data_IF_300314664608
#
_entry.id   IF_300314664608
#
_cell.length_a   1.000
_cell.length_b   1.000
_cell.length_c   1.000
_cell.angle_alpha   90.00
_cell.angle_beta   90.00
_cell.angle_gamma   90.00
#
_symmetry.space_group_name_H-M   'P 1'
#
loop_
_entity.id
_entity.type
_entity.pdbx_description
1 polymer ?
#
# COMPACT_ATOMS: atom_id res chain seq x y z
N UNK A 1 -23.17 40.64 38.77
CA UNK A 1 -24.81 39.59 38.59
C UNK A 1 -24.31 40.10 36.81
N UNK A 2 -23.50 39.10 36.63
CA UNK A 2 -24.09 38.55 34.67
C UNK A 2 -23.03 37.21 34.37
N UNK A 3 -23.12 36.42 35.21
CA UNK A 3 -22.36 35.18 35.19
C UNK A 3 -23.46 34.23 35.55
N UNK A 4 -24.64 34.16 35.28
CA UNK A 4 -25.71 33.27 35.84
C UNK A 4 -26.59 32.91 34.24
N UNK A 5 -26.44 33.69 33.47
CA UNK A 5 -27.34 33.74 32.08
C UNK A 5 -26.42 32.94 31.27
N UNK A 6 -25.21 32.49 31.20
CA UNK A 6 -24.34 31.71 30.30
C UNK A 6 -24.22 30.31 30.35
N UNK A 7 -25.20 29.55 31.80
CA UNK A 7 -25.01 28.52 32.10
C UNK A 7 -26.12 27.91 31.33
N UNK A 8 -27.12 28.98 30.95
CA UNK A 8 -28.69 28.22 30.68
C UNK A 8 -28.59 27.89 28.70
N UNK A 9 -27.58 28.17 27.73
CA UNK A 9 -27.60 28.38 26.61
C UNK A 9 -27.02 26.38 26.45
N UNK A 10 -26.38 25.47 27.36
CA UNK A 10 -25.36 24.18 27.73
C UNK A 10 -26.27 23.55 27.81
N UNK A 11 -27.79 23.45 28.53
CA UNK A 11 -28.49 22.85 29.33
C UNK A 11 -29.79 22.83 27.96
N UNK A 12 -29.76 22.87 26.59
CA UNK A 12 -31.23 22.82 26.28
C UNK A 12 -30.98 22.19 24.64
N UNK A 13 -30.23 21.78 24.61
CA UNK A 13 -29.83 21.06 22.79
C UNK A 13 -29.41 19.56 23.77
N UNK A 14 -29.83 19.10 24.38
CA UNK A 14 -29.72 17.82 25.02
C UNK A 14 -31.53 17.23 25.42
N UNK A 15 -31.95 16.80 23.78
CA UNK A 15 -32.75 16.31 23.91
C UNK A 15 -34.25 16.68 22.54
N UNK A 16 -34.67 15.82 22.11
CA UNK A 16 -35.74 15.64 21.37
C UNK A 16 -36.02 16.42 19.98
N UNK A 17 -35.15 16.24 18.88
CA UNK A 17 -35.32 16.05 17.38
C UNK A 17 -34.84 14.90 17.28
N UNK A 18 -35.58 13.49 16.92
CA UNK A 18 -35.30 12.08 15.83
C UNK A 18 -34.27 11.37 15.75
N UNK A 19 -33.76 10.26 16.67
CA UNK A 19 -34.65 9.03 16.61
C UNK A 19 -34.52 8.34 14.76
N UNK A 20 -34.26 9.27 14.15
CA UNK A 20 -32.91 8.76 12.56
C UNK A 20 -31.28 8.87 12.22
N UNK A 21 -30.92 9.47 13.50
CA UNK A 21 -29.35 9.14 13.47
C UNK A 21 -28.51 8.17 14.37
N UNK A 22 -29.64 7.13 14.80
CA UNK A 22 -28.84 6.60 15.58
C UNK A 22 -28.88 4.96 14.60
N UNK A 23 -29.39 4.95 13.47
CA UNK A 23 -29.32 4.06 12.92
C UNK A 23 -28.52 4.16 11.66
N UNK A 24 -27.81 5.47 10.94
CA UNK A 24 -26.61 5.49 9.85
C UNK A 24 -25.37 5.67 10.80
N UNK A 25 -25.04 5.55 12.00
CA UNK A 25 -24.08 5.32 12.38
C UNK A 25 -22.77 4.11 12.37
N UNK A 26 -24.14 3.49 11.76
CA UNK A 26 -23.80 1.21 11.38
C UNK A 26 -23.05 1.74 10.31
N UNK A 27 -21.96 1.66 10.37
CA UNK A 27 -21.04 0.93 8.86
C UNK A 27 -20.73 2.11 8.18
N UNK A 28 -20.58 3.24 7.95
CA UNK A 28 -19.30 4.21 7.53
C UNK A 28 -17.95 3.65 7.74
N UNK A 29 -17.85 2.22 7.14
CA UNK A 29 -16.38 2.00 6.70
C UNK A 29 -15.84 3.42 5.51
N UNK A 30 -14.79 4.21 6.03
CA UNK A 30 -14.50 5.28 5.78
C UNK A 30 -14.03 4.74 4.24
N UNK A 31 -14.16 5.25 3.16
CA UNK A 31 -13.40 4.88 1.81
C UNK A 31 -12.00 4.99 1.81
N UNK A 32 -11.18 5.56 2.91
CA UNK A 32 -10.08 6.02 3.55
C UNK A 32 -9.92 4.33 3.82
N UNK A 33 -10.60 3.85 4.93
CA UNK A 33 -10.42 2.82 5.89
C UNK A 33 -9.98 1.46 4.29
N UNK A 34 -10.81 1.59 3.69
CA UNK A 34 -11.35 0.13 2.90
C UNK A 34 -9.97 0.32 2.01
N UNK A 35 -9.90 1.47 1.38
CA UNK A 35 -8.19 1.78 -0.39
C UNK A 35 -6.87 1.67 1.30
N UNK A 36 -6.59 2.00 2.30
CA UNK A 36 -5.55 1.59 2.97
C UNK A 36 -5.50 0.00 3.45
N UNK A 37 -6.35 -0.55 3.87
CA UNK A 37 -6.35 -2.07 3.89
C UNK A 37 -6.28 -2.56 3.11
N UNK A 38 -6.53 -2.42 1.30
CA UNK A 38 -6.32 -2.65 0.11
C UNK A 38 -4.72 -2.20 -0.18
N UNK A 39 -4.71 -1.37 -0.11
CA UNK A 39 -3.28 -0.97 0.02
C UNK A 39 -2.29 -1.98 1.16
N UNK A 40 -2.78 -2.05 1.64
CA UNK A 40 -1.48 -3.17 2.44
C UNK A 40 -2.07 -4.31 2.22
N UNK A 41 -3.09 -4.92 1.39
CA UNK A 41 -3.16 -5.93 0.95
C UNK A 41 -2.33 -6.02 -0.24
N UNK A 42 -2.29 -5.25 -1.25
CA UNK A 42 -1.33 -5.31 -2.37
C UNK A 42 0.27 -5.24 -1.86
N UNK A 43 0.78 -4.22 -1.06
CA UNK A 43 1.69 -4.37 -0.55
C UNK A 43 2.21 -5.66 0.21
N UNK A 44 1.09 -6.58 0.90
CA UNK A 44 1.65 -7.88 1.43
C UNK A 44 1.76 -8.81 0.14
N UNK A 45 0.94 -8.17 -0.74
CA UNK A 45 1.08 -9.64 -2.02
C UNK A 45 2.35 -9.50 -3.00
N UNK A 46 2.94 -7.99 -2.84
CA UNK A 46 4.24 -7.58 -3.71
C UNK A 46 5.55 -8.77 -2.52
N UNK A 47 5.72 -8.30 -1.36
CA UNK A 47 6.26 -8.84 -0.24
C UNK A 47 6.54 -10.71 -0.58
N UNK A 48 4.94 -11.02 -0.47
CA UNK A 48 4.93 -12.84 -0.55
C UNK A 48 5.37 -13.11 -2.08
N UNK A 49 5.10 -12.43 -3.16
CA UNK A 49 5.15 -12.73 -4.42
C UNK A 49 6.41 -12.57 -5.32
N UNK A 50 7.35 -11.50 -4.74
CA UNK A 50 8.91 -10.72 -5.28
C UNK A 50 9.83 -11.64 -5.33
N UNK A 51 10.07 -12.36 -3.70
CA UNK A 51 11.04 -13.04 -3.73
C UNK A 51 11.03 -14.16 -4.58
N UNK A 52 10.38 -14.84 -4.76
CA UNK A 52 10.13 -16.31 -5.41
C UNK A 52 10.30 -15.92 -6.98
N UNK A 53 9.68 -15.18 -7.15
CA UNK A 53 9.95 -14.33 -8.76
C UNK A 53 11.27 -13.63 -9.08
N UNK A 54 11.67 -13.30 -8.00
CA UNK A 54 12.87 -12.27 -8.11
C UNK A 54 14.40 -13.30 -8.31
N UNK A 55 14.28 -14.26 -7.25
CA UNK A 55 15.02 -15.50 -7.29
C UNK A 55 14.99 -16.32 -8.36
N UNK A 56 13.55 -16.34 -9.37
CA UNK A 56 14.18 -17.43 -10.29
C UNK A 56 14.02 -16.65 -11.61
N UNK A 57 14.52 -15.22 -11.78
CA UNK A 57 15.09 -14.38 -12.66
C UNK A 57 16.00 -14.74 -12.65
N UNK A 58 16.67 -14.35 -11.10
CA UNK A 58 18.31 -14.39 -11.24
C UNK A 58 19.19 -15.78 -11.60
N UNK A 59 18.30 -16.80 -10.92
CA UNK A 59 18.77 -17.82 -11.86
C UNK A 59 18.42 -18.88 -13.31
N UNK A 60 17.40 -17.79 -13.56
CA UNK A 60 17.76 -17.91 -15.22
C UNK A 60 18.00 -16.72 -16.24
N UNK A 61 18.67 -15.51 -15.69
CA UNK A 61 19.45 -14.81 -16.23
C UNK A 61 20.81 -15.39 -16.90
N UNK A 62 21.41 -14.94 -17.74
CA UNK A 62 22.81 -15.19 -18.02
C UNK A 62 23.63 -14.61 -17.29
N UNK A 63 24.52 -15.44 -17.00
CA UNK A 63 26.47 -15.46 -16.27
C UNK A 63 27.11 -14.45 -17.47
N UNK A 64 27.06 -13.45 -18.21
CA UNK A 64 27.73 -12.17 -18.44
C UNK A 64 27.73 -10.75 -17.65
N UNK A 65 29.12 -10.17 -17.79
CA UNK A 65 29.29 -8.80 -17.43
C UNK A 65 28.18 -7.88 -18.24
N UNK A 66 27.38 -7.82 -19.36
CA UNK A 66 26.05 -7.14 -19.42
C UNK A 66 24.79 -7.48 -18.53
N UNK A 67 24.74 -8.97 -17.36
CA UNK A 67 23.85 -8.62 -16.48
C UNK A 67 24.03 -8.61 -15.49
N UNK A 68 25.36 -7.70 -15.28
CA UNK A 68 25.64 -7.94 -13.74
C UNK A 68 24.97 -7.12 -13.02
N UNK A 69 24.79 -5.53 -13.81
CA UNK A 69 23.87 -4.67 -13.14
C UNK A 69 22.54 -5.14 -12.72
N UNK A 70 21.90 -5.96 -13.29
CA UNK A 70 20.24 -5.63 -13.04
C UNK A 70 20.57 -6.94 -11.87
N UNK A 71 21.73 -7.73 -11.98
CA UNK A 71 21.58 -8.99 -11.24
C UNK A 71 21.71 -8.44 -9.59
N UNK A 72 23.10 -7.27 -9.56
CA UNK A 72 23.13 -6.74 -7.91
C UNK A 72 21.98 -5.98 -7.73
N UNK A 73 21.11 -5.15 -8.80
CA UNK A 73 19.62 -4.58 -8.00
C UNK A 73 18.59 -5.68 -7.70
N UNK A 74 18.28 -6.77 -8.06
CA UNK A 74 17.60 -7.56 -8.08
C UNK A 74 18.22 -8.55 -6.34
N UNK A 75 19.36 -8.67 -6.26
CA UNK A 75 19.98 -9.28 -5.07
C UNK A 75 19.96 -8.28 -4.08
N UNK A 76 20.13 -6.89 -4.07
CA UNK A 76 20.06 -5.74 -3.39
C UNK A 76 18.43 -5.56 -3.26
N UNK A 77 17.34 -6.08 -3.54
CA UNK A 77 16.32 -6.12 -3.46
C UNK A 77 15.99 -7.56 -2.27
N UNK A 78 16.38 -8.62 -2.59
CA UNK A 78 16.01 -9.89 -2.19
C UNK A 78 16.94 -9.42 -0.53
N UNK A 79 17.61 -8.83 -0.31
CA UNK A 79 18.69 -8.80 0.63
C UNK A 79 18.13 -7.84 2.00
N UNK A 80 17.43 -6.95 1.09
CA UNK A 80 16.22 -5.80 2.09
C UNK A 80 14.86 -6.76 2.08
N UNK A 81 14.39 -7.69 0.81
CA UNK A 81 13.39 -8.84 1.85
C UNK A 81 13.55 -9.59 2.88
N UNK A 82 15.21 -10.09 2.90
CA UNK A 82 15.39 -10.93 4.13
C UNK A 82 15.24 -9.91 5.37
N UNK A 83 16.04 -8.60 5.19
CA UNK A 83 15.61 -8.02 6.47
C UNK A 83 14.31 -8.02 6.95
N UNK A 84 13.70 -7.78 6.16
CA UNK A 84 12.52 -7.50 6.54
C UNK A 84 11.51 -8.58 6.84
N UNK A 85 12.22 -10.23 6.90
CA UNK A 85 11.41 -11.03 7.98
C UNK A 85 12.25 -10.87 9.10
N UNK A 86 13.69 -10.85 9.23
CA UNK A 86 13.88 -11.38 10.35
C UNK A 86 13.87 -9.96 11.28
N UNK A 87 13.03 -8.97 11.16
CA UNK A 87 12.96 -8.01 12.24
C UNK A 87 11.01 -7.67 12.32
N UNK A 88 10.66 -8.27 12.95
CA UNK A 88 9.43 -7.89 14.06
C UNK A 88 9.07 -6.49 13.87
N UNK A 89 7.80 -6.13 14.21
CA UNK A 89 7.33 -5.01 13.96
C UNK A 89 6.63 -4.12 13.13
N UNK A 90 5.83 -3.38 12.56
CA UNK A 90 5.53 -2.69 12.17
C UNK A 90 5.46 -2.52 10.31
N UNK A 91 4.54 -4.02 10.45
CA UNK A 91 4.24 -4.33 9.48
C UNK A 91 3.49 -4.21 8.01
N UNK A 92 2.88 -3.14 8.50
CA UNK A 92 2.10 -2.70 7.91
C UNK A 92 3.48 -1.37 6.46
N UNK A 93 4.02 -0.93 7.61
CA UNK A 93 4.68 0.06 7.19
C UNK A 93 6.16 -0.41 6.58
N UNK A 94 6.49 -1.37 6.98
CA UNK A 94 7.60 -2.05 6.27
C UNK A 94 6.98 -2.54 4.65
N UNK A 95 5.83 -3.27 4.83
CA UNK A 95 5.88 -4.21 3.89
C UNK A 95 5.11 -2.85 2.30
N UNK A 96 4.99 -1.51 3.03
CA UNK A 96 4.63 -0.57 1.71
C UNK A 96 6.51 0.23 1.77
N UNK A 97 7.00 0.07 2.33
CA UNK A 97 8.72 0.39 2.23
C UNK A 97 9.14 -0.88 1.52
N UNK A 98 8.66 -1.65 1.16
CA UNK A 98 9.76 -3.17 0.49
C UNK A 98 8.71 -2.85 -0.73
N UNK A 99 7.19 -2.81 -0.90
CA UNK A 99 6.59 -2.41 -2.47
C UNK A 99 7.29 -0.60 -3.13
N UNK A 100 7.50 0.26 -2.26
CA UNK A 100 8.43 1.13 -2.88
C UNK A 100 9.74 0.24 -3.34
N UNK A 101 10.28 -0.07 -2.78
CA UNK A 101 12.01 -0.39 -3.24
C UNK A 101 11.59 -1.69 -4.34
N UNK A 102 10.39 -2.60 -4.83
CA UNK A 102 10.33 -3.33 -6.15
C UNK A 102 9.79 -2.73 -6.96
N UNK A 103 9.06 -1.60 -6.58
CA UNK A 103 8.68 -0.47 -7.70
C UNK A 103 9.98 0.44 -8.36
N UNK A 104 10.69 0.83 -7.62
CA UNK A 104 12.05 1.20 -7.52
C UNK A 104 12.64 0.29 -8.52
N UNK A 105 13.04 -1.01 -8.13
CA UNK A 105 13.69 -2.02 -9.02
C UNK A 105 12.85 -2.29 -10.40
N UNK A 106 11.50 -1.96 -10.58
CA UNK A 106 10.85 -1.99 -11.87
C UNK A 106 11.09 -0.72 -12.47
N UNK A 107 11.58 0.39 -12.16
CA UNK A 107 11.17 0.87 -12.77
C UNK A 107 12.14 1.43 -14.51
N UNK A 108 13.51 0.68 -14.28
CA UNK A 108 14.17 1.19 -15.87
C UNK A 108 13.57 0.31 -16.76
N UNK A 109 12.67 -1.16 -16.19
CA UNK A 109 11.79 -1.53 -17.16
C UNK A 109 10.01 -0.79 -17.39
N UNK A 110 10.19 0.36 -17.41
CA UNK A 110 8.71 0.70 -16.99
C UNK A 110 8.34 2.12 -18.23
N UNK A 111 9.77 2.23 -18.83
CA UNK A 111 9.97 2.97 -20.07
C UNK A 111 9.33 2.15 -21.00
N UNK A 112 8.94 3.06 -22.37
CA UNK A 112 8.24 2.18 -23.71
C UNK A 112 9.69 1.22 -23.82
N UNK A 113 8.69 -0.13 -24.42
CA UNK A 113 9.61 -1.21 -24.39
C UNK A 113 10.95 -0.87 -25.90
N UNK A 114 10.79 -0.04 -26.71
CA UNK A 114 11.95 0.40 -27.90
C UNK A 114 12.62 1.14 -27.28
N UNK A 115 13.12 1.66 -26.10
CA UNK A 115 13.99 2.96 -25.44
C UNK A 115 14.97 1.99 -24.14
N UNK A 116 14.60 0.83 -24.05
CA UNK A 116 15.25 -0.17 -22.83
C UNK A 116 16.01 -1.49 -23.78
N UNK A 117 17.24 -1.38 -23.17
CA UNK A 117 18.20 -2.10 -23.52
C UNK A 117 18.06 -3.72 -24.03
N UNK A 118 18.34 -4.14 -24.87
CA UNK A 118 18.17 -5.72 -25.40
C UNK A 118 18.28 -6.97 -23.97
N UNK A 119 19.08 -6.55 -22.91
CA UNK A 119 19.38 -6.90 -21.88
C UNK A 119 18.26 -6.89 -20.69
N UNK A 120 17.63 -5.42 -20.53
CA UNK A 120 16.25 -5.08 -19.83
C UNK A 120 15.34 -5.66 -20.41
N UNK A 121 15.07 -5.61 -21.89
CA UNK A 121 13.91 -6.85 -22.40
C UNK A 121 14.17 -8.44 -21.81
N UNK A 122 14.91 -8.86 -22.45
CA UNK A 122 15.48 -10.46 -21.89
C UNK A 122 15.07 -10.46 -20.47
N UNK A 123 15.38 -9.38 -19.24
CA UNK A 123 15.71 -9.43 -17.84
C UNK A 123 13.72 -8.89 -17.52
N UNK A 124 13.10 -8.30 -18.17
CA UNK A 124 11.54 -7.86 -18.39
C UNK A 124 10.75 -9.53 -18.49
N UNK A 125 11.10 -10.14 -20.02
CA UNK A 125 10.29 -11.11 -20.42
C UNK A 125 10.90 -12.30 -19.18
N UNK A 126 12.22 -12.42 -18.40
CA UNK A 126 11.83 -13.24 -17.27
C UNK A 126 11.05 -12.73 -16.22
N UNK A 127 10.86 -11.72 -15.93
CA UNK A 127 9.88 -11.43 -14.60
C UNK A 127 8.60 -11.32 -14.63
N UNK A 128 8.53 -11.49 -16.21
CA UNK A 128 7.25 -11.69 -16.67
C UNK A 128 6.61 -13.09 -16.64
N UNK A 129 7.55 -13.88 -17.10
CA UNK A 129 7.21 -15.42 -16.90
C UNK A 129 7.12 -16.08 -15.35
N UNK A 130 7.99 -15.58 -14.77
CA UNK A 130 7.50 -15.56 -12.97
C UNK A 130 6.92 -14.94 -12.11
N UNK A 131 5.97 -13.96 -13.03
CA UNK A 131 4.73 -13.57 -11.79
C UNK A 131 4.58 -12.19 -11.69
N UNK A 132 5.20 -11.59 -12.17
CA UNK A 132 5.36 -9.78 -12.80
C UNK A 132 3.74 -9.51 -13.44
N UNK A 133 3.40 -10.28 -14.32
CA UNK A 133 1.75 -9.95 -15.13
C UNK A 133 0.79 -9.71 -13.79
N UNK A 134 0.99 -11.23 -12.92
CA UNK A 134 0.02 -10.84 -11.92
C UNK A 134 -0.25 -9.78 -10.97
N UNK A 135 1.21 -9.42 -10.48
CA UNK A 135 1.49 -8.13 -9.84
C UNK A 135 0.81 -6.93 -10.18
N UNK A 136 1.17 -6.66 -11.69
CA UNK A 136 0.41 -5.54 -12.63
C UNK A 136 -1.15 -6.16 -12.67
N UNK A 137 -1.27 -6.98 -12.65
CA UNK A 137 -3.02 -7.25 -12.71
C UNK A 137 -3.67 -6.69 -11.03
N UNK A 138 -2.96 -7.05 -10.21
CA UNK A 138 -3.21 -6.49 -8.56
C UNK A 138 -3.33 -5.03 -8.76
N UNK A 139 -2.53 -4.10 -9.15
CA UNK A 139 -2.01 -2.59 -8.77
C UNK A 139 -3.06 -2.37 -10.09
N UNK A 140 -2.88 -2.55 -10.81
CA UNK A 140 -4.25 -2.40 -11.87
C UNK A 140 -5.60 -1.86 -11.45
N UNK A 141 -6.17 -3.09 -10.72
CA UNK A 141 -7.47 -3.48 -9.70
C UNK A 141 -7.37 -2.39 -8.67
N UNK A 142 -6.13 -2.43 -7.50
CA UNK A 142 -6.42 -1.10 -7.14
C UNK A 142 -6.55 0.36 -7.38
N UNK A 143 -5.45 0.54 -8.55
CA UNK A 143 -5.76 1.79 -9.21
C UNK A 143 -7.16 2.34 -9.61
N UNK A 144 -7.50 0.91 -10.43
CA UNK A 144 -9.27 0.97 -10.84
C UNK A 144 -10.25 1.42 -9.88
N UNK A 145 -10.01 1.17 -8.25
CA UNK A 145 -10.76 1.46 -7.02
C UNK A 145 -10.39 2.45 -6.11
N UNK A 146 -9.12 3.79 -6.59
CA UNK A 146 -8.94 4.27 -6.01
C UNK A 146 -9.04 5.60 -7.05
N UNK A 147 -9.90 6.58 -6.17
CA UNK A 147 -10.72 7.95 -6.31
C UNK A 147 -9.99 8.70 -5.69
N UNK A 148 -9.23 9.42 -6.10
CA UNK A 148 -8.24 10.54 -5.33
C UNK A 148 -9.09 11.73 -4.87
N UNK A 149 -9.91 11.96 -5.40
CA UNK A 149 -10.59 12.95 -5.04
C UNK A 149 -11.92 12.77 -3.97
N UNK A 150 -12.13 11.58 -3.73
CA UNK A 150 -12.80 11.05 -2.92
C UNK A 150 -12.22 11.03 -1.61
N UNK A 151 -10.63 10.55 -1.70
CA UNK A 151 -10.05 10.42 -1.03
C UNK A 151 -9.63 11.77 -0.33
N UNK A 152 -9.05 13.00 -0.99
CA UNK A 152 -8.97 14.20 -0.41
C UNK A 152 -10.34 14.59 0.17
N UNK A 153 -11.78 14.54 -0.22
CA UNK A 153 -12.74 14.90 0.57
C UNK A 153 -12.83 14.25 1.79
N UNK A 154 -13.11 12.84 2.01
CA UNK A 154 -13.18 12.15 3.32
C UNK A 154 -11.70 12.74 3.74
N UNK A 155 -10.43 12.46 3.61
CA UNK A 155 -9.32 12.85 4.34
C UNK A 155 -9.51 14.40 5.09
N UNK A 156 -10.07 15.48 4.44
CA UNK A 156 -10.48 16.60 5.14
C UNK A 156 -11.16 16.52 6.53
N UNK A 157 -12.21 15.65 6.33
CA UNK A 157 -13.19 15.72 7.73
C UNK A 157 -13.07 14.30 8.38
N UNK A 158 -11.35 13.60 8.07
CA UNK A 158 -10.95 12.83 9.34
C UNK A 158 -10.82 13.26 10.47
N UNK A 159 -11.48 12.20 12.05
CA UNK A 159 -11.07 12.78 13.12
C UNK A 159 -10.23 11.98 13.82
N UNK A 160 -9.64 12.30 14.45
CA UNK A 160 -8.84 11.53 16.01
C UNK A 160 -9.15 10.06 16.02
N UNK A 161 -10.22 10.23 16.16
CA UNK A 161 -11.11 9.01 16.79
C UNK A 161 -10.76 7.66 15.30
N UNK A 162 -11.57 8.15 14.15
CA UNK A 162 -10.95 7.45 13.09
C UNK A 162 -9.30 6.88 13.00
N UNK A 163 -8.80 8.03 13.05
CA UNK A 163 -6.95 7.63 13.15
C UNK A 163 -6.52 6.57 14.44
N UNK A 164 -7.31 6.33 15.37
CA UNK A 164 -6.75 5.66 16.29
C UNK A 164 -7.73 4.05 15.89
N UNK A 165 -8.94 4.39 14.78
CA UNK A 165 -9.20 2.64 15.10
C UNK A 165 -8.72 2.24 13.73
N UNK A 166 -7.44 3.10 12.94
CA UNK A 166 -6.59 2.60 11.70
C UNK A 166 -5.15 2.46 12.87
N UNK A 167 -4.99 1.87 13.94
CA UNK A 167 -4.25 1.80 14.27
C UNK A 167 -3.89 0.61 14.58
N UNK A 168 -5.20 -0.09 14.38
CA UNK A 168 -4.96 -1.69 14.37
C UNK A 168 -4.57 -2.34 12.66
N UNK A 169 -5.04 -1.69 12.50
CA UNK A 169 -4.50 -1.75 10.82
C UNK A 169 -3.02 -1.49 10.62
N UNK A 170 -2.35 -0.80 11.50
CA UNK A 170 -0.79 -0.58 11.13
C UNK A 170 0.08 -1.64 12.16
N UNK A 171 -0.83 -2.58 13.08
CA UNK A 171 0.36 -3.42 14.26
C UNK A 171 -0.20 -4.30 13.95
N UNK A 172 -0.83 -4.60 12.61
CA UNK A 172 -1.35 -6.16 12.16
C UNK A 172 0.59 -6.82 12.21
N UNK A 173 0.44 -8.18 12.69
CA UNK A 173 1.71 -9.06 12.62
C UNK A 173 2.25 -9.83 11.39
N UNK A 174 3.07 -9.44 11.10
CA UNK A 174 4.47 -10.44 10.30
C UNK A 174 4.63 -11.60 11.33
#
# INVERSE_FOLDING_TARGET
MRTVLTIFIITVIVQVYSIDAYHLRFRRSTYIEQNVQELFQFAKNIVNDSGPMINAVIEAMPDTEDYEEYRGELENYLSRLDEYKENSGMCAKKSIELMVSFMDVMMPYAEEEEEISPQAKEVLRLLSENGLLNLQQQAEKWMENFDDEKLQEEYETWSKNDMNNMTSIWTEIC
#
